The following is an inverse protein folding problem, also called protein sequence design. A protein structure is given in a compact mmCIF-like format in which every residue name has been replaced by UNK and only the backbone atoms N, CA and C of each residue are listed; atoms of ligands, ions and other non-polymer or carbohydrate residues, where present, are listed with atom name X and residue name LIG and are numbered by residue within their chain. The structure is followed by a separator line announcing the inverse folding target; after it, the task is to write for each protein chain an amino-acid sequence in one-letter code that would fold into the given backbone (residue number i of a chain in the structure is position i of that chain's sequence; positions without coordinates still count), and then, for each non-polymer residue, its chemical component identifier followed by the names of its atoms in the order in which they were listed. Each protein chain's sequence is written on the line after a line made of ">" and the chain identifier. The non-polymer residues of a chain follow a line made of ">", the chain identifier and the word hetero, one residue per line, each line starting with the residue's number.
data_IF_678906524629
#
_entry.id   IF_678906524629
#
_cell.length_a   1.000
_cell.length_b   1.000
_cell.length_c   1.000
_cell.angle_alpha   90.00
_cell.angle_beta   90.00
_cell.angle_gamma   90.00
#
_symmetry.space_group_name_H-M   'P 1'
#
loop_
_entity.id
_entity.type
_entity.pdbx_description
1 polymer ?
#
# COMPACT_ATOMS: atom_id res chain seq x y z
N UNK A 1 21.17 45.78 -39.44
CA UNK A 1 20.67 44.42 -37.99
C UNK A 1 19.20 44.82 -37.49
N UNK A 2 18.34 44.20 -36.69
CA UNK A 2 16.91 44.10 -36.12
C UNK A 2 16.46 43.62 -37.28
N UNK A 3 15.93 42.02 -37.95
CA UNK A 3 15.30 40.82 -37.38
C UNK A 3 13.72 41.36 -37.42
N UNK A 4 13.29 40.76 -38.68
CA UNK A 4 13.01 39.23 -39.22
C UNK A 4 11.69 38.84 -37.79
N UNK A 5 10.20 38.85 -38.54
CA UNK A 5 9.73 37.18 -38.76
C UNK A 5 9.12 37.56 -37.62
N UNK A 6 7.24 37.07 -37.54
CA UNK A 6 6.30 36.09 -37.91
C UNK A 6 5.22 36.24 -36.95
N UNK A 7 4.16 36.67 -37.91
CA UNK A 7 2.81 36.53 -37.23
C UNK A 7 2.72 35.52 -36.89
N UNK A 8 2.10 35.39 -35.44
CA UNK A 8 1.76 34.06 -34.43
C UNK A 8 0.38 34.21 -34.83
N UNK A 9 -0.15 32.55 -35.54
CA UNK A 9 -1.50 32.75 -36.02
C UNK A 9 -1.56 32.04 -34.26
N UNK A 10 -2.60 32.70 -33.99
CA UNK A 10 -3.81 31.98 -32.35
C UNK A 10 -4.51 30.70 -33.04
N UNK A 11 -3.82 29.85 -32.61
CA UNK A 11 -4.67 28.43 -32.63
C UNK A 11 -4.94 28.11 -31.15
N UNK A 12 -6.11 28.29 -31.19
CA UNK A 12 -7.64 28.13 -30.20
C UNK A 12 -7.67 26.52 -30.42
N UNK A 13 -6.32 25.59 -29.52
CA UNK A 13 -7.23 24.43 -29.10
C UNK A 13 -8.33 24.60 -28.11
N UNK A 14 -9.57 24.38 -28.18
CA UNK A 14 -10.31 23.98 -27.40
C UNK A 14 -10.42 22.42 -27.21
N UNK A 15 -9.64 22.21 -25.93
CA UNK A 15 -9.37 20.93 -25.42
C UNK A 15 -10.87 20.71 -24.25
N UNK A 16 -11.63 20.44 -24.64
CA UNK A 16 -13.00 19.88 -24.13
C UNK A 16 -12.86 19.46 -22.92
N UNK A 17 -13.32 20.03 -21.95
CA UNK A 17 -13.44 19.49 -20.17
C UNK A 17 -14.24 18.52 -20.56
N UNK A 18 -13.09 17.55 -20.11
CA UNK A 18 -13.72 16.11 -19.56
C UNK A 18 -13.87 16.33 -18.49
N UNK A 19 -15.58 16.26 -18.23
CA UNK A 19 -16.65 15.88 -17.59
C UNK A 19 -16.68 14.94 -17.06
N UNK A 20 -15.52 13.85 -17.58
CA UNK A 20 -15.77 12.60 -17.03
C UNK A 20 -15.13 12.22 -15.48
N UNK A 21 -15.82 11.80 -15.16
CA UNK A 21 -15.43 11.84 -12.93
C UNK A 21 -13.87 11.10 -13.04
N UNK A 22 -13.18 11.66 -13.27
CA UNK A 22 -11.12 11.13 -12.47
C UNK A 22 -12.50 10.24 -11.38
N UNK A 23 -12.59 8.94 -11.61
CA UNK A 23 -12.28 7.92 -10.66
C UNK A 23 -11.08 7.71 -10.08
N UNK A 24 -10.40 8.43 -9.25
CA UNK A 24 -9.25 8.06 -8.73
C UNK A 24 -9.50 6.55 -8.48
N UNK A 25 -8.68 5.78 -9.42
CA UNK A 25 -8.53 3.79 -9.26
C UNK A 25 -7.59 4.68 -7.69
N UNK A 26 -8.10 3.83 -6.68
CA UNK A 26 -7.95 3.16 -5.38
C UNK A 26 -6.58 2.18 -5.38
N UNK A 27 -5.18 3.09 -5.50
CA UNK A 27 -3.97 2.58 -5.29
C UNK A 27 -4.02 1.42 -4.48
N UNK A 28 -3.76 0.14 -5.36
CA UNK A 28 -3.31 -0.82 -4.58
C UNK A 28 -2.12 -1.40 -3.99
N UNK A 29 -0.96 -0.22 -5.25
CA UNK A 29 0.40 -0.34 -4.76
C UNK A 29 1.13 -0.19 -3.58
N UNK A 30 0.34 0.39 -2.58
CA UNK A 30 0.78 -0.04 -1.09
C UNK A 30 1.02 -1.37 -0.59
N UNK A 31 0.26 -2.02 -0.74
CA UNK A 31 -0.15 -3.54 -0.43
C UNK A 31 1.30 -4.67 -0.99
N UNK A 32 1.61 -4.32 -2.41
CA UNK A 32 2.63 -4.90 -3.53
C UNK A 32 3.73 -4.21 -2.59
N UNK A 33 4.12 -2.87 -2.45
CA UNK A 33 5.12 -2.84 -1.50
C UNK A 33 5.34 -3.26 -0.20
N UNK A 34 4.39 -3.87 0.61
CA UNK A 34 4.34 -4.35 1.85
C UNK A 34 4.54 -5.45 1.55
N UNK A 35 3.58 -6.28 0.71
CA UNK A 35 4.44 -8.18 0.35
C UNK A 35 5.73 -8.11 0.11
N UNK A 36 6.27 -7.10 -1.07
CA UNK A 36 7.79 -7.17 -1.00
C UNK A 36 8.53 -6.67 0.18
N UNK A 37 8.08 -5.87 1.14
CA UNK A 37 8.94 -5.30 2.78
C UNK A 37 8.89 -6.67 3.94
N UNK A 38 7.32 -7.84 3.65
CA UNK A 38 7.63 -9.40 4.64
C UNK A 38 8.74 -10.23 3.67
N UNK A 39 8.72 -10.34 1.79
CA UNK A 39 9.56 -11.09 1.43
C UNK A 39 10.97 -10.47 1.90
N UNK A 40 11.01 -9.40 2.09
CA UNK A 40 12.54 -8.99 2.54
C UNK A 40 12.94 -8.95 3.73
N UNK A 41 11.91 -9.06 4.63
CA UNK A 41 12.31 -9.60 6.15
C UNK A 41 12.11 -11.16 6.41
N UNK A 42 11.28 -11.58 5.57
CA UNK A 42 11.73 -13.16 5.50
C UNK A 42 12.98 -13.40 5.34
N UNK A 43 13.09 -13.31 4.47
CA UNK A 43 14.47 -13.63 3.45
C UNK A 43 15.82 -13.15 4.60
N UNK A 44 15.71 -12.03 5.43
CA UNK A 44 16.77 -11.80 6.59
C UNK A 44 16.65 -12.38 7.77
N UNK A 45 14.85 -13.14 7.97
CA UNK A 45 14.88 -13.81 9.27
C UNK A 45 13.97 -14.60 9.31
N UNK A 46 14.81 -15.67 8.53
CA UNK A 46 14.12 -16.68 8.41
C UNK A 46 13.67 -17.78 9.59
N UNK A 47 14.14 -17.40 10.76
CA UNK A 47 14.01 -18.12 11.95
C UNK A 47 14.04 -17.05 13.31
N UNK A 48 13.33 -17.63 14.37
CA UNK A 48 13.22 -16.90 15.31
C UNK A 48 13.81 -18.23 16.80
N UNK A 49 15.24 -17.16 17.17
CA UNK A 49 15.36 -18.46 18.18
C UNK A 49 15.59 -19.97 17.75
N UNK A 50 16.53 -20.45 16.29
CA UNK A 50 16.61 -21.73 15.34
C UNK A 50 14.96 -22.57 15.17
N UNK A 51 14.24 -21.58 15.12
CA UNK A 51 12.25 -22.37 14.89
C UNK A 51 12.08 -21.37 13.15
N UNK A 52 11.92 -21.49 12.53
CA UNK A 52 11.39 -21.42 11.13
C UNK A 52 10.17 -20.52 11.53
N UNK A 53 10.08 -19.04 11.18
CA UNK A 53 9.25 -18.43 11.38
C UNK A 53 7.92 -18.54 9.90
N UNK A 54 6.72 -18.54 10.41
CA UNK A 54 5.53 -18.58 9.20
C UNK A 54 5.29 -17.21 9.03
N UNK A 55 5.64 -16.71 7.76
CA UNK A 55 5.34 -16.02 7.00
C UNK A 55 4.24 -15.61 6.11
N UNK A 56 3.63 -16.93 6.17
CA UNK A 56 2.61 -16.82 4.40
C UNK A 56 1.49 -16.38 5.23
N UNK A 57 0.66 -16.48 6.40
CA UNK A 57 -0.47 -15.72 6.82
C UNK A 57 -0.20 -14.25 6.51
N UNK A 58 0.36 -13.05 6.58
CA UNK A 58 0.87 -11.59 6.39
C UNK A 58 1.11 -11.38 4.87
N UNK A 59 1.42 -12.23 4.02
CA UNK A 59 1.19 -12.45 2.72
C UNK A 59 -0.12 -12.67 1.89
N UNK A 60 -1.07 -13.44 2.60
CA UNK A 60 -2.29 -13.93 2.41
C UNK A 60 -3.29 -13.12 2.75
N UNK A 61 -2.89 -12.27 3.86
CA UNK A 61 -4.07 -11.27 3.87
C UNK A 61 -3.50 -9.91 3.11
N UNK A 62 -2.67 -9.90 2.66
CA UNK A 62 -2.32 -8.53 1.87
C UNK A 62 -2.64 -9.05 0.54
N UNK A 63 -3.09 -10.07 0.20
CA UNK A 63 -3.17 -10.37 -1.12
C UNK A 63 -5.23 -10.11 -1.22
N UNK A 64 -5.69 -10.76 0.17
CA UNK A 64 -6.82 -10.91 0.18
C UNK A 64 -7.69 -9.27 0.24
N UNK A 65 -7.15 -8.34 0.84
CA UNK A 65 -7.15 -7.07 0.86
C UNK A 65 -7.10 -6.45 -0.83
N UNK A 66 -5.60 -6.77 -1.53
CA UNK A 66 -5.75 -6.21 -2.61
C UNK A 66 -6.63 -6.62 -3.13
N UNK A 67 -7.30 -8.07 -3.48
CA UNK A 67 -8.56 -8.32 -4.38
C UNK A 67 -10.33 -7.77 -3.58
N UNK A 68 -9.53 -7.38 -2.50
CA UNK A 68 -10.74 -6.49 -1.99
C UNK A 68 -11.20 -4.98 -2.32
N UNK A 69 -10.18 -4.62 -2.62
CA UNK A 69 -9.67 -2.64 -3.28
C UNK A 69 -10.20 -3.50 -4.19
N UNK A 70 -10.02 -3.95 -5.11
CA UNK A 70 -9.96 -4.39 -6.71
C UNK A 70 -11.28 -4.68 -6.95
N UNK A 71 -12.13 -4.86 -5.97
CA UNK A 71 -14.07 -5.42 -6.30
C UNK A 71 -14.45 -3.90 -5.25
N UNK A 72 -14.14 -2.86 -4.89
CA UNK A 72 -14.57 -1.93 -4.63
C UNK A 72 -14.87 -2.16 -3.00
N UNK A 73 -14.87 -3.01 -2.43
CA UNK A 73 -14.99 -3.83 -0.84
C UNK A 73 -13.56 -2.90 0.05
N UNK A 74 -13.86 -1.68 0.57
CA UNK A 74 -12.99 -1.08 1.70
C UNK A 74 -12.95 -1.56 2.95
N UNK A 75 -14.30 -1.93 3.20
CA UNK A 75 -14.56 -2.45 4.88
C UNK A 75 -13.65 -3.22 4.80
N UNK A 76 -13.22 -4.87 3.98
CA UNK A 76 -12.78 -5.49 3.83
C UNK A 76 -11.26 -5.37 3.70
N UNK A 77 -10.62 -4.63 3.27
CA UNK A 77 -9.31 -3.38 3.52
C UNK A 77 -8.92 -3.43 5.27
N UNK A 78 -10.11 -2.56 5.48
CA UNK A 78 -10.18 -2.13 6.65
C UNK A 78 -10.22 -3.12 7.97
N UNK A 79 -10.76 -3.89 7.74
CA UNK A 79 -11.18 -5.16 8.77
C UNK A 79 -9.69 -5.98 8.73
N UNK A 80 -8.88 -6.37 7.37
CA UNK A 80 -7.75 -7.17 7.33
C UNK A 80 -6.97 -6.22 7.90
N UNK A 81 -6.59 -4.91 7.35
CA UNK A 81 -5.41 -4.14 8.18
C UNK A 81 -5.32 -3.72 9.21
N UNK A 82 -6.13 -4.26 10.27
CA UNK A 82 -6.89 -4.08 11.47
C UNK A 82 -5.91 -5.70 12.05
N UNK A 83 -6.48 -6.90 11.42
CA UNK A 83 -6.12 -7.93 11.59
C UNK A 83 -4.71 -8.40 11.38
N UNK A 84 -3.93 -8.08 10.31
CA UNK A 84 -2.50 -7.50 9.97
C UNK A 84 -1.57 -6.93 10.56
N UNK A 85 -2.34 -5.36 11.51
CA UNK A 85 -1.21 -4.93 12.49
C UNK A 85 -1.67 -5.80 13.74
N UNK A 86 -2.83 -6.68 14.44
CA UNK A 86 -2.65 -7.67 15.13
C UNK A 86 -1.67 -8.08 15.35
N UNK A 87 -1.59 -9.22 14.44
CA UNK A 87 -0.79 -10.76 13.79
C UNK A 87 0.86 -9.48 13.84
N UNK A 88 1.22 -8.75 13.48
CA UNK A 88 2.60 -7.83 13.97
C UNK A 88 2.99 -8.16 15.18
N UNK A 89 1.72 -7.14 15.92
CA UNK A 89 1.99 -6.76 17.41
C UNK A 89 1.84 -8.41 18.29
N UNK A 90 1.31 -9.07 17.77
CA UNK A 90 1.50 -10.92 19.02
C UNK A 90 2.69 -11.13 17.78
N UNK A 91 3.41 -11.18 16.92
CA UNK A 91 4.64 -11.80 16.36
C UNK A 91 3.96 -13.33 16.23
N UNK A 92 2.68 -13.22 15.54
CA UNK A 92 1.81 -14.31 14.73
C UNK A 92 2.50 -15.08 13.91
N UNK A 93 2.91 -16.72 13.54
CA UNK A 93 3.95 -17.42 13.06
C UNK A 93 5.55 -17.21 13.49
N UNK A 94 5.55 -16.85 14.72
CA UNK A 94 6.90 -16.75 15.37
C UNK A 94 7.88 -16.06 14.80
N UNK A 95 7.49 -14.99 13.69
CA UNK A 95 8.33 -13.77 13.11
C UNK A 95 9.30 -13.28 14.00
N UNK A 96 10.54 -12.92 13.90
CA UNK A 96 11.71 -11.81 14.42
C UNK A 96 11.19 -10.89 15.29
N UNK A 97 11.22 -10.46 15.92
CA UNK A 97 10.76 -8.80 16.95
C UNK A 97 10.98 -7.62 15.87
N UNK A 98 11.94 -7.63 15.52
CA UNK A 98 13.02 -6.90 15.01
C UNK A 98 11.96 -6.81 13.84
N UNK A 99 12.05 -7.25 13.08
CA UNK A 99 11.27 -7.30 11.31
C UNK A 99 9.58 -7.16 11.73
N UNK A 100 9.16 -7.44 12.72
CA UNK A 100 7.96 -7.17 13.38
C UNK A 100 7.80 -5.90 13.26
N UNK A 101 8.64 -5.00 14.04
CA UNK A 101 8.23 -3.73 14.38
C UNK A 101 8.91 -2.57 13.29
N UNK A 102 10.09 -3.16 12.37
CA UNK A 102 10.06 -2.41 11.40
C UNK A 102 8.69 -2.68 10.31
N UNK A 103 8.17 -3.94 10.22
CA UNK A 103 6.86 -4.09 9.04
C UNK A 103 6.09 -3.35 9.92
N UNK A 104 5.66 -3.00 10.97
CA UNK A 104 4.50 -2.17 11.48
C UNK A 104 4.77 -1.09 11.41
N UNK A 105 5.84 -0.14 11.36
CA UNK A 105 6.32 1.25 10.98
C UNK A 105 5.96 1.25 9.66
N UNK A 106 6.74 0.43 8.83
CA UNK A 106 6.37 0.50 7.07
C UNK A 106 5.03 0.71 6.97
N UNK A 107 4.57 -0.19 7.74
CA UNK A 107 2.51 -0.28 7.19
C UNK A 107 1.94 0.97 7.55
N UNK A 108 1.82 1.61 8.77
CA UNK A 108 2.18 2.90 9.05
C UNK A 108 2.32 3.63 8.33
N UNK A 109 3.81 4.01 7.88
CA UNK A 109 3.94 5.17 6.72
C UNK A 109 3.07 4.94 4.94
N UNK A 110 2.55 2.87 4.62
CA UNK A 110 2.43 2.96 3.64
C UNK A 110 0.86 3.29 3.60
N UNK A 111 -0.05 2.83 4.63
CA UNK A 111 -1.20 2.58 4.56
C UNK A 111 -2.10 3.98 4.62
N UNK A 112 -2.91 3.97 3.37
CA UNK A 112 -3.80 5.28 3.05
C UNK A 112 -4.82 5.35 4.43
N UNK A 113 -4.64 5.30 5.51
CA UNK A 113 -5.44 5.46 6.68
C UNK A 113 -6.72 6.58 6.01
N UNK A 114 -6.98 7.35 5.72
CA UNK A 114 -7.98 8.50 5.41
C UNK A 114 -9.07 7.50 4.14
N UNK A 115 -8.07 7.22 3.19
CA UNK A 115 -8.74 6.10 2.40
C UNK A 115 -10.29 5.09 2.25
N UNK A 116 -9.34 4.58 3.64
CA UNK A 116 -10.07 3.41 4.37
C UNK A 116 -10.66 3.45 5.34
N UNK A 117 -10.44 4.77 5.75
CA UNK A 117 -10.91 4.84 7.20
C UNK A 117 -10.75 3.61 8.52
N UNK A 118 -9.07 3.12 8.42
CA UNK A 118 -8.67 2.52 8.91
C UNK A 118 -8.22 3.35 10.47
N UNK A 119 -8.47 2.70 11.83
CA UNK A 119 -8.25 3.41 13.01
C UNK A 119 -6.58 3.38 13.00
N UNK A 120 -5.50 4.40 12.73
CA UNK A 120 -4.48 4.26 13.26
C UNK A 120 -4.23 3.38 14.41
N UNK A 121 -3.32 2.61 13.95
CA UNK A 121 -3.10 1.80 15.42
C UNK A 121 -2.21 2.50 16.49
N UNK A 122 -2.41 2.21 17.79
CA UNK A 122 -1.68 2.71 18.58
C UNK A 122 -0.66 2.39 18.62
N UNK A 123 0.35 2.11 19.67
CA UNK A 123 1.50 1.54 20.09
C UNK A 123 0.91 0.20 20.71
#
# INVERSE_FOLDING_TARGET
>A
MKAILVTIVAVFCALTLFAGGVVVAQSTNWMDELSSSVNFYKNRYPTTNDVPANWEPYLSELSLMKKASIRGNPEAVRVGMDKWFKMLKNRDGGINPKAADELFRIAVLATPFDEYKISVPTK
#
